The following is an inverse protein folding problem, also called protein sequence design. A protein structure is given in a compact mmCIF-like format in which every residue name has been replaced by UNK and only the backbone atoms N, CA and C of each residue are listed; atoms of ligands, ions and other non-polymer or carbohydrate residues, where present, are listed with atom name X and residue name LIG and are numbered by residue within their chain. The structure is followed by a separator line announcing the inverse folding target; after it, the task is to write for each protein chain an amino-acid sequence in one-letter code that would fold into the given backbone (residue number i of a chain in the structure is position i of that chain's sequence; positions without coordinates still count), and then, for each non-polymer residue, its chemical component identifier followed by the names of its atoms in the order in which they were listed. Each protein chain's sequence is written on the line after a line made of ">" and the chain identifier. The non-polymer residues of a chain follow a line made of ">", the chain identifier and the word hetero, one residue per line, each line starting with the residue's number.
data_IF_454998474300
#
_entry.id   IF_454998474300
#
_cell.length_a   1.000
_cell.length_b   1.000
_cell.length_c   1.000
_cell.angle_alpha   90.00
_cell.angle_beta   90.00
_cell.angle_gamma   90.00
#
_symmetry.space_group_name_H-M   'P 1'
#
loop_
_entity.id
_entity.type
_entity.pdbx_description
1 polymer ?
#
# COMPACT_ATOMS: atom_id res chain seq x y z
N UNK A 1 -19.27 -4.18 8.79
CA UNK A 1 -18.87 -3.72 9.03
C UNK A 1 -17.20 -3.55 8.84
N UNK A 2 -17.09 -3.68 8.81
CA UNK A 2 -16.76 -3.82 8.43
C UNK A 2 -15.47 -3.54 8.28
N UNK A 3 -14.87 -2.60 7.78
CA UNK A 3 -14.06 -2.10 7.05
C UNK A 3 -12.62 -1.47 8.07
N UNK A 4 -12.70 -2.16 9.25
CA UNK A 4 -11.67 -1.96 10.51
C UNK A 4 -10.32 -2.04 10.02
N UNK A 5 -9.39 -0.72 10.00
CA UNK A 5 -8.17 -0.49 9.74
C UNK A 5 -7.36 -1.26 11.28
N UNK A 6 -6.86 -2.58 10.32
CA UNK A 6 -5.91 -3.60 11.58
C UNK A 6 -4.96 -2.67 12.16
N UNK A 7 -4.73 -2.45 13.80
CA UNK A 7 -4.35 -1.39 14.76
C UNK A 7 -2.74 -2.24 14.67
N UNK A 8 -2.11 -3.45 14.28
CA UNK A 8 -0.88 -3.11 13.50
C UNK A 8 -0.15 -2.87 12.81
N UNK A 9 -0.73 -1.84 11.51
CA UNK A 9 -0.15 -1.63 11.06
C UNK A 9 0.25 -0.06 10.80
N UNK A 10 0.48 0.96 10.17
CA UNK A 10 0.63 1.94 9.64
C UNK A 10 0.18 2.69 8.49
N UNK A 11 0.06 3.99 8.18
CA UNK A 11 -1.19 4.64 7.33
C UNK A 11 -0.49 5.86 7.13
N UNK A 12 -0.52 5.67 5.47
CA UNK A 12 -0.63 7.35 5.04
C UNK A 12 -2.04 8.04 4.34
N UNK A 13 -1.64 9.29 4.09
CA UNK A 13 -2.46 10.49 3.92
C UNK A 13 -3.26 9.85 2.27
N UNK A 14 -2.26 9.26 1.66
CA UNK A 14 -2.55 8.69 0.09
C UNK A 14 -3.28 7.25 0.27
N UNK A 15 -3.85 6.59 1.52
CA UNK A 15 -4.42 5.38 1.35
C UNK A 15 -3.42 4.33 1.54
N UNK A 16 -2.32 4.25 1.98
CA UNK A 16 -1.44 3.00 1.56
C UNK A 16 -1.45 2.50 3.32
N UNK A 17 -1.43 1.33 3.66
CA UNK A 17 -1.02 0.40 4.76
C UNK A 17 0.16 -0.35 4.34
N UNK A 18 1.19 -0.26 5.94
CA UNK A 18 2.90 -0.90 5.63
C UNK A 18 2.24 -1.55 6.90
N UNK A 19 2.72 -2.97 6.83
CA UNK A 19 3.06 -3.82 7.78
C UNK A 19 4.78 -4.23 7.96
N UNK A 20 4.96 -4.03 8.90
CA UNK A 20 6.71 -4.00 9.92
C UNK A 20 6.67 -5.14 9.65
N UNK A 21 7.46 -5.57 8.90
CA UNK A 21 8.68 -7.15 9.32
C UNK A 21 9.06 -7.62 10.18
N UNK A 22 10.10 -6.76 11.22
CA UNK A 22 10.36 -7.05 11.69
C UNK A 22 11.88 -7.33 11.55
N UNK A 23 12.23 -6.76 10.47
CA UNK A 23 13.71 -7.16 10.10
C UNK A 23 14.33 -5.87 8.97
N UNK A 24 14.00 -4.50 8.92
CA UNK A 24 13.87 -3.54 8.38
C UNK A 24 12.87 -3.27 7.13
N UNK A 25 12.71 -4.19 6.85
CA UNK A 25 11.61 -4.29 5.41
C UNK A 25 9.81 -4.10 6.19
N UNK A 26 9.18 -3.59 5.02
CA UNK A 26 7.99 -3.84 5.21
C UNK A 26 7.13 -4.03 4.24
N UNK A 27 5.75 -4.35 4.57
CA UNK A 27 4.83 -4.77 3.28
C UNK A 27 3.88 -3.56 3.16
N UNK A 28 3.50 -3.23 1.79
CA UNK A 28 2.97 -2.01 1.46
C UNK A 28 1.59 -2.65 0.45
N UNK A 29 0.71 -2.18 1.33
CA UNK A 29 -0.46 -2.42 0.21
C UNK A 29 -1.38 -1.00 0.17
N UNK A 30 -2.78 -1.02 -0.05
CA UNK A 30 -4.00 -0.53 -0.16
C UNK A 30 -4.86 -0.44 0.92
N UNK A 31 -5.45 0.59 1.79
CA UNK A 31 -6.46 0.43 2.45
C UNK A 31 -7.46 -0.09 2.47
N UNK A 32 -8.90 -0.56 2.31
CA UNK A 32 -9.78 -0.82 2.14
C UNK A 32 -10.54 0.38 1.81
N UNK A 33 -10.58 1.09 2.34
CA UNK A 33 -11.60 2.55 1.83
C UNK A 33 -10.82 2.99 0.61
N UNK A 34 -9.25 2.61 0.66
CA UNK A 34 -9.10 3.30 -0.73
C UNK A 34 -9.46 2.10 -1.98
N UNK A 35 -9.97 1.26 -2.01
CA UNK A 35 -10.12 -0.05 -2.94
C UNK A 35 -11.34 0.40 -3.15
N UNK A 36 -12.28 1.04 -2.24
CA UNK A 36 -13.49 1.10 -2.26
C UNK A 36 -13.55 2.62 -3.33
N UNK A 37 -12.69 3.26 -3.29
CA UNK A 37 -12.66 4.64 -4.13
C UNK A 37 -12.35 4.33 -5.35
N UNK A 38 -11.38 3.08 -5.68
CA UNK A 38 -10.75 2.94 -6.82
C UNK A 38 -11.73 2.00 -7.99
N UNK A 39 -12.78 1.51 -6.82
CA UNK A 39 -13.79 0.50 -7.62
C UNK A 39 -13.14 -0.90 -8.04
N UNK A 40 -13.82 -1.38 -8.99
CA UNK A 40 -12.89 -2.87 -9.50
C UNK A 40 -11.34 -2.83 -10.29
N UNK A 41 -10.26 -3.16 -9.05
CA UNK A 41 -9.03 -3.35 -10.13
C UNK A 41 -8.99 -4.19 -11.15
N UNK A 42 -8.52 -3.50 -12.24
CA UNK A 42 -8.01 -4.54 -13.46
C UNK A 42 -7.09 -4.99 -13.96
N UNK A 43 -6.12 -3.92 -13.65
CA UNK A 43 -4.96 -3.72 -14.29
C UNK A 43 -3.87 -3.41 -13.08
N UNK A 44 -3.00 -4.02 -12.57
CA UNK A 44 -1.94 -2.84 -11.45
C UNK A 44 -0.83 -3.03 -12.18
N UNK A 45 0.20 -1.79 -12.55
CA UNK A 45 1.25 -1.61 -12.97
C UNK A 45 2.64 -1.85 -11.51
N UNK A 46 3.22 -3.24 -11.35
CA UNK A 46 3.91 -3.00 -10.03
C UNK A 46 5.11 -2.32 -10.06
N UNK A 47 6.04 -1.89 -8.81
CA UNK A 47 7.34 -1.12 -9.35
C UNK A 47 8.08 -2.45 -8.82
N UNK A 48 9.61 -2.53 -9.72
CA UNK A 48 10.80 -2.98 -9.99
C UNK A 48 11.44 -3.17 -8.85
N UNK A 49 11.72 -4.42 -8.56
CA UNK A 49 12.42 -5.52 -7.60
C UNK A 49 13.79 -4.46 -7.63
N UNK A 50 14.75 -4.08 -6.38
CA UNK A 50 15.84 -3.16 -6.26
C UNK A 50 15.98 -1.70 -6.79
N UNK A 51 14.57 -1.30 -7.32
CA UNK A 51 14.59 -0.09 -7.74
C UNK A 51 14.22 0.83 -6.38
N UNK A 52 15.30 1.93 -6.08
CA UNK A 52 15.22 2.92 -5.18
C UNK A 52 13.81 4.06 -5.09
N UNK A 53 13.40 4.44 -3.96
CA UNK A 53 11.92 4.96 -4.28
C UNK A 53 13.04 5.81 -3.19
N UNK A 54 12.18 7.04 -3.76
CA UNK A 54 12.01 8.51 -2.48
C UNK A 54 10.63 8.56 -2.02
N UNK A 55 10.16 8.82 -0.86
CA UNK A 55 9.03 9.19 -0.41
C UNK A 55 8.28 10.11 -1.02
N UNK A 56 6.79 9.06 -1.58
CA UNK A 56 5.90 9.84 -2.03
C UNK A 56 6.62 10.02 -3.75
N UNK A 57 7.44 9.19 -4.09
CA UNK A 57 7.14 8.98 -5.59
C UNK A 57 6.72 8.25 -6.27
N UNK A 58 6.06 8.57 -7.35
CA UNK A 58 4.99 7.41 -8.29
C UNK A 58 5.98 6.13 -8.90
N UNK A 59 5.25 5.15 -8.55
CA UNK A 59 5.91 4.08 -8.25
C UNK A 59 5.06 2.78 -9.04
N UNK A 60 4.24 3.01 -9.54
CA UNK A 60 3.19 2.27 -10.48
C UNK A 60 1.87 2.77 -10.59
N UNK A 61 1.23 1.74 -11.16
CA UNK A 61 -0.54 2.23 -11.40
C UNK A 61 -1.38 1.45 -11.02
N UNK A 62 -2.58 1.60 -10.89
CA UNK A 62 -3.60 0.61 -10.15
C UNK A 62 -4.82 1.76 -11.59
N UNK A 63 -5.22 0.86 -12.76
CA UNK A 63 -6.43 0.55 -13.24
C UNK A 63 -7.49 -0.53 -13.07
N UNK A 64 -8.95 0.72 -13.08
CA UNK A 64 -9.93 0.18 -12.34
C UNK A 64 -10.79 0.59 -13.27
N UNK A 65 -12.21 -0.29 -13.58
CA UNK A 65 -13.04 0.37 -13.66
C UNK A 65 -13.34 0.98 -13.96
N UNK A 66 -13.51 2.83 -13.54
CA UNK A 66 -14.06 3.83 -12.94
C UNK A 66 -12.47 4.70 -13.81
N UNK A 67 -11.00 4.06 -13.63
CA UNK A 67 -10.16 5.41 -13.51
C UNK A 67 -8.97 4.73 -13.23
N UNK A 68 -7.73 5.32 -14.02
CA UNK A 68 -6.41 4.81 -13.62
C UNK A 68 -6.06 5.84 -12.14
N UNK A 69 -5.10 5.31 -11.80
CA UNK A 69 -4.98 5.95 -10.11
C UNK A 69 -3.13 5.78 -9.86
N UNK A 70 -2.05 6.89 -9.60
CA UNK A 70 -1.22 6.38 -9.49
C UNK A 70 -1.00 5.60 -8.14
N UNK A 71 0.15 4.97 -7.95
CA UNK A 71 1.12 4.00 -6.72
C UNK A 71 2.04 4.76 -6.11
N UNK A 72 2.17 5.25 -4.95
CA UNK A 72 2.98 6.41 -4.41
C UNK A 72 3.96 5.17 -3.71
N UNK A 73 5.08 5.63 -3.73
CA UNK A 73 5.77 4.99 -2.55
C UNK A 73 5.65 5.76 -0.91
N UNK A 74 5.11 4.96 0.01
CA UNK A 74 4.82 5.71 1.24
C UNK A 74 5.89 5.87 2.11
N UNK A 75 7.53 5.64 1.56
CA UNK A 75 8.51 5.86 2.38
C UNK A 75 9.94 6.10 1.40
N UNK A 76 11.09 5.99 1.88
CA UNK A 76 11.67 5.93 1.12
C UNK A 76 12.95 4.82 1.19
N UNK A 77 13.23 4.15 0.02
CA UNK A 77 13.89 2.55 0.05
C UNK A 77 13.90 1.90 -0.65
N UNK A 78 14.27 0.83 -0.90
CA UNK A 78 14.77 -0.19 -2.00
C UNK A 78 13.45 -1.05 -2.41
N UNK A 79 12.89 -1.43 -3.07
CA UNK A 79 11.73 -2.56 -3.47
C UNK A 79 12.41 -3.46 -3.52
N UNK A 80 11.98 -5.05 -2.22
CA UNK A 80 12.54 -6.30 -2.28
C UNK A 80 11.62 -7.38 -2.86
N UNK A 81 10.57 -6.77 -2.99
CA UNK A 81 9.60 -7.59 -3.48
C UNK A 81 8.41 -7.44 -3.89
N UNK A 82 7.87 -7.93 -5.15
CA UNK A 82 6.52 -7.36 -5.62
C UNK A 82 5.52 -8.71 -5.58
N UNK A 83 4.74 -8.58 -5.68
CA UNK A 83 3.30 -9.37 -5.64
C UNK A 83 2.92 -9.71 -7.26
N UNK A 84 3.59 -10.81 -7.45
CA UNK A 84 3.38 -11.13 -8.82
C UNK A 84 1.87 -11.48 -9.58
N UNK A 85 1.15 -12.00 -8.19
CA UNK A 85 -0.17 -12.72 -8.39
C UNK A 85 -1.10 -11.57 -8.91
N UNK A 86 -0.96 -10.37 -8.54
CA UNK A 86 -1.76 -9.25 -8.82
C UNK A 86 -1.78 -9.07 -10.37
N UNK A 87 -0.60 -10.04 -11.15
CA UNK A 87 -0.52 -9.49 -12.90
C UNK A 87 -1.51 -10.73 -13.43
N UNK A 88 -2.09 -11.82 -12.14
CA UNK A 88 -2.96 -12.27 -13.51
C UNK A 88 -4.41 -12.34 -12.31
N UNK A 89 -4.52 -11.52 -11.07
CA UNK A 89 -5.44 -11.91 -9.88
C UNK A 89 -5.36 -10.20 -9.35
N UNK A 90 -5.54 -9.41 -10.42
CA UNK A 90 -5.70 -7.84 -9.63
C UNK A 90 -6.44 -7.71 -8.63
N UNK A 91 -7.61 -8.35 -9.10
CA UNK A 91 -8.98 -7.68 -8.10
C UNK A 91 -8.52 -8.37 -6.80
N UNK A 92 -7.59 -8.99 -6.21
CA UNK A 92 -6.87 -9.40 -5.02
C UNK A 92 -7.14 -8.26 -3.84
N UNK A 93 -6.45 -6.83 -4.50
CA UNK A 93 -6.40 -5.75 -3.71
C UNK A 93 -8.50 -5.82 -3.33
N UNK A 94 -9.14 -5.23 -3.95
CA UNK A 94 -10.36 -5.73 -3.87
C UNK A 94 -10.91 -6.44 -2.41
N UNK A 95 -10.36 -8.26 -2.93
CA UNK A 95 -11.27 -8.59 -2.26
C UNK A 95 -10.52 -9.00 -0.87
N UNK A 96 -8.79 -8.65 -0.58
CA UNK A 96 -8.12 -9.02 0.06
C UNK A 96 -7.33 -7.62 0.86
N UNK A 97 -7.67 -6.57 0.82
CA UNK A 97 -6.88 -5.68 0.57
C UNK A 97 -5.65 -5.45 1.71
N UNK A 98 -6.06 -5.85 2.56
CA UNK A 98 -4.99 -6.18 3.88
C UNK A 98 -4.45 -7.94 4.54
N UNK A 99 -4.48 -8.56 2.88
CA UNK A 99 -4.16 -9.74 2.73
C UNK A 99 -3.11 -9.81 1.83
N UNK A 100 -4.14 -10.77 1.22
CA UNK A 100 -3.49 -11.26 0.03
C UNK A 100 -3.40 -10.03 -1.59
N UNK A 101 -3.91 -9.20 -1.35
CA UNK A 101 -3.37 -8.25 -2.07
C UNK A 101 -2.87 -7.04 -1.59
N UNK A 102 -1.97 -7.58 -1.18
CA UNK A 102 -0.36 -6.60 -0.63
C UNK A 102 0.10 -6.50 -2.12
N UNK A 103 0.59 -5.91 -2.27
CA UNK A 103 1.40 -4.53 -3.34
C UNK A 103 3.09 -4.85 -3.67
N UNK A 104 3.51 -4.33 -2.86
CA UNK A 104 4.67 -4.53 -2.71
C UNK A 104 5.78 -4.88 -0.96
N UNK A 105 7.20 -5.08 -0.80
CA UNK A 105 7.96 -5.04 -0.18
C UNK A 105 8.66 -4.41 -0.53
N UNK A 106 9.07 -3.22 0.68
CA UNK A 106 10.93 -2.33 0.62
C UNK A 106 11.20 -2.37 1.95
N UNK A 107 13.12 -2.41 1.94
CA UNK A 107 13.50 -2.03 2.98
C UNK A 107 13.59 -0.44 3.27
N UNK A 108 13.28 -0.06 4.10
CA UNK A 108 13.32 1.43 4.39
C UNK A 108 14.69 1.91 4.87
N UNK A 109 15.04 3.17 4.34
CA UNK A 109 16.30 3.91 4.47
C UNK A 109 16.69 3.91 5.94
N UNK A 110 15.35 4.80 6.04
CA UNK A 110 15.32 4.45 7.69
C UNK A 110 13.74 4.11 8.53
N UNK A 111 14.16 3.03 9.26
CA UNK A 111 13.20 2.53 9.90
C UNK A 111 12.36 3.22 10.82
N UNK A 112 13.23 4.09 11.40
CA UNK A 112 12.39 5.43 12.26
C UNK A 112 10.92 5.93 11.60
N UNK A 113 11.48 6.37 10.41
CA UNK A 113 10.23 6.87 9.26
C UNK A 113 9.07 6.10 9.34
N UNK A 114 8.90 4.77 9.88
CA UNK A 114 8.16 4.35 10.17
C UNK A 114 6.73 5.17 11.29
N UNK A 115 7.35 5.12 12.60
CA UNK A 115 7.32 6.32 13.08
C UNK A 115 6.16 7.17 12.97
N UNK A 116 6.74 8.04 11.89
CA UNK A 116 6.18 9.69 11.56
C UNK A 116 4.54 9.18 10.41
N UNK A 117 4.07 7.60 10.52
CA UNK A 117 2.92 7.49 9.84
C UNK A 117 1.84 7.58 11.06
N UNK A 118 0.82 7.42 10.19
CA UNK A 118 -0.48 7.65 11.12
C UNK A 118 -0.49 6.14 11.47
N UNK A 119 -0.79 5.70 12.87
CA UNK A 119 -1.69 4.44 13.28
C UNK A 119 -3.37 4.11 12.85
N UNK A 120 -3.66 3.12 13.30
CA UNK A 120 -4.80 3.46 12.88
C UNK A 120 -6.09 3.84 13.57
N UNK A 121 -5.63 4.36 14.60
CA UNK A 121 -6.82 5.63 15.29
C UNK A 121 -6.70 6.54 14.74
N UNK A 122 -5.96 7.51 14.19
CA UNK A 122 -5.41 8.10 13.22
C UNK A 122 -5.78 8.91 12.08
N UNK A 123 -5.21 7.29 11.26
CA UNK A 123 -6.11 7.00 9.96
C UNK A 123 -7.46 7.23 10.13
N UNK A 124 -8.11 6.18 11.02
CA UNK A 124 -9.52 6.59 10.92
C UNK A 124 -10.54 7.62 11.13
N UNK A 125 -9.49 8.59 12.04
CA UNK A 125 -10.15 9.90 12.20
C UNK A 125 -9.78 10.77 10.98
N UNK A 126 -8.50 10.94 9.99
CA UNK A 126 -8.51 11.65 8.53
C UNK A 126 -9.47 10.86 7.73
N UNK A 127 -9.71 9.91 7.95
CA UNK A 127 -10.78 9.38 6.59
C UNK A 127 -12.12 9.90 6.77
N UNK A 128 -12.39 10.27 8.38
CA UNK A 128 -13.86 10.81 8.42
C UNK A 128 -13.81 12.56 8.41
N UNK A 129 -12.85 12.74 7.70
CA UNK A 129 -13.02 14.50 7.66
C UNK A 129 -13.63 14.93 6.02
#
# INVERSE_FOLDING_TARGET
>A
MSNENPSDLRYTKTHEWLRDNGDGTVTIGITDHAQELLGDVVYVELPEVESELSAEENCGVFESVKAASDMYAPLEGEVTEVNEELDSEPELINTAAFGEGWIFSMKLKSADDLESLMDADAYEAFCQE
#
